data_IF_397421648615
#
_entry.id   IF_397421648615
#
_cell.length_a   1.000
_cell.length_b   1.000
_cell.length_c   1.000
_cell.angle_alpha   90.00
_cell.angle_beta   90.00
_cell.angle_gamma   90.00
#
_symmetry.space_group_name_H-M   'P 1'
#
loop_
_entity.id
_entity.type
_entity.pdbx_description
1 polymer ?
#
# COMPACT_ATOMS: atom_id res chain seq x y z
N UNK A 1 -5.76 10.04 5.42
CA UNK A 1 -5.75 11.11 6.13
C UNK A 1 -6.29 12.42 6.31
N UNK A 2 -6.94 12.52 7.82
CA UNK A 2 -7.90 13.27 7.88
C UNK A 2 -7.42 14.80 9.14
N UNK A 3 -7.90 15.70 8.46
CA UNK A 3 -7.11 17.58 9.56
C UNK A 3 -8.51 18.01 9.57
N UNK A 4 -8.30 18.41 11.01
CA UNK A 4 -9.38 19.07 11.27
C UNK A 4 -9.29 20.63 12.37
N UNK A 5 -9.40 21.64 12.39
CA UNK A 5 -9.18 22.33 13.09
C UNK A 5 -10.43 22.44 14.40
N UNK A 6 -9.90 22.20 15.61
CA UNK A 6 -11.21 22.25 16.17
C UNK A 6 -10.71 23.39 17.79
N UNK A 7 -11.70 23.55 18.13
CA UNK A 7 -11.77 24.43 19.24
C UNK A 7 -12.75 24.26 20.89
N UNK A 8 -11.39 24.11 21.54
CA UNK A 8 -12.14 23.41 22.92
C UNK A 8 -12.63 24.25 23.99
N UNK A 9 -14.17 24.49 23.85
CA UNK A 9 -13.93 25.41 24.36
C UNK A 9 -14.41 26.54 24.24
N UNK A 10 -14.12 27.84 25.55
CA UNK A 10 -13.91 29.53 25.27
C UNK A 10 -12.54 29.57 24.50
N UNK A 11 -11.29 28.77 24.40
CA UNK A 11 -10.30 28.72 24.37
C UNK A 11 -10.19 29.47 23.02
N UNK A 12 -9.45 30.71 23.31
CA UNK A 12 -8.80 31.51 21.28
C UNK A 12 -7.76 30.74 20.69
N UNK A 13 -7.32 29.84 21.29
CA UNK A 13 -6.52 28.93 20.71
C UNK A 13 -6.56 27.49 20.10
N UNK A 14 -7.13 27.54 18.81
CA UNK A 14 -7.87 26.26 17.52
C UNK A 14 -6.47 25.17 17.77
N UNK A 15 -6.91 23.72 18.22
CA UNK A 15 -6.45 23.08 18.11
C UNK A 15 -6.32 22.12 16.92
N UNK A 16 -5.49 21.12 16.00
CA UNK A 16 -5.15 20.98 14.68
C UNK A 16 -5.05 19.25 14.86
N UNK A 17 -6.18 18.66 15.17
CA UNK A 17 -6.27 17.31 14.89
C UNK A 17 -5.90 16.62 13.68
N UNK A 18 -4.85 15.77 13.54
CA UNK A 18 -4.85 15.26 12.26
C UNK A 18 -5.20 13.55 12.54
N UNK A 19 -6.14 12.77 12.23
CA UNK A 19 -6.51 11.67 12.19
C UNK A 19 -5.83 10.69 11.16
N UNK A 20 -5.27 10.15 11.26
CA UNK A 20 -4.29 8.87 10.51
C UNK A 20 -4.79 7.59 10.95
N UNK A 21 -5.90 7.15 10.04
CA UNK A 21 -5.67 5.89 9.71
C UNK A 21 -4.48 4.82 9.97
N UNK A 22 -4.69 3.69 10.02
CA UNK A 22 -3.70 2.49 9.80
C UNK A 22 -3.81 2.02 8.57
N UNK A 23 -2.70 1.86 7.54
CA UNK A 23 -2.20 1.27 6.97
C UNK A 23 -1.07 0.26 6.30
N UNK A 24 -1.46 -0.41 5.43
CA UNK A 24 -0.92 -1.70 5.23
C UNK A 24 0.89 -1.32 4.59
N UNK A 25 0.96 -0.14 3.75
CA UNK A 25 2.28 0.09 3.47
C UNK A 25 3.21 0.96 4.82
N UNK A 26 4.41 0.75 5.04
CA UNK A 26 5.17 1.56 5.51
C UNK A 26 5.63 2.65 5.01
N UNK A 27 5.50 3.89 5.78
CA UNK A 27 5.53 5.07 5.42
C UNK A 27 6.93 5.72 6.14
N UNK A 28 7.94 6.32 5.42
CA UNK A 28 9.02 7.24 5.85
C UNK A 28 9.21 8.42 5.70
N UNK A 29 9.71 8.85 6.62
CA UNK A 29 10.39 10.80 6.30
C UNK A 29 10.44 11.17 4.91
N UNK A 30 10.92 12.34 4.69
CA UNK A 30 11.74 12.59 3.34
C UNK A 30 12.72 12.55 3.54
N UNK A 31 13.75 11.74 4.52
CA UNK A 31 15.24 11.95 4.50
C UNK A 31 15.23 9.96 4.89
N UNK A 32 14.28 9.02 4.08
CA UNK A 32 13.69 7.96 4.48
C UNK A 32 14.43 7.56 5.41
N UNK A 33 13.45 7.82 6.93
CA UNK A 33 14.01 7.53 8.00
C UNK A 33 12.40 6.77 8.66
N UNK A 34 12.43 5.61 9.28
CA UNK A 34 11.07 5.29 9.48
C UNK A 34 11.18 5.16 11.34
N UNK A 35 10.16 5.30 11.84
CA UNK A 35 9.69 5.11 13.17
C UNK A 35 8.44 4.34 13.82
N UNK A 36 8.32 3.79 14.37
CA UNK A 36 7.21 2.92 15.07
C UNK A 36 6.48 3.04 16.19
N UNK A 37 5.74 4.01 17.10
CA UNK A 37 5.15 4.14 17.90
C UNK A 37 5.01 3.15 18.91
N UNK A 38 5.64 2.86 20.37
CA UNK A 38 5.34 2.27 21.27
C UNK A 38 5.54 2.95 22.89
N UNK A 39 3.85 2.85 22.88
CA UNK A 39 3.88 3.80 23.84
C UNK A 39 3.39 5.07 23.63
N UNK A 40 3.98 6.34 24.26
CA UNK A 40 4.04 7.95 23.98
C UNK A 40 5.06 7.86 22.83
N UNK A 41 6.24 7.07 22.83
CA UNK A 41 6.82 7.23 21.86
C UNK A 41 7.39 7.21 20.61
N UNK A 42 8.06 7.44 20.12
CA UNK A 42 8.38 7.24 18.61
C UNK A 42 9.91 7.03 18.57
N UNK A 43 9.99 5.72 18.01
CA UNK A 43 10.74 5.02 18.29
C UNK A 43 11.24 4.83 16.60
N UNK A 44 12.89 5.53 16.32
CA UNK A 44 13.45 5.17 15.48
C UNK A 44 14.02 3.80 14.63
N UNK A 45 13.83 3.39 14.07
CA UNK A 45 14.25 2.23 13.27
C UNK A 45 15.44 1.88 12.96
N UNK A 46 16.28 0.98 12.97
CA UNK A 46 17.21 0.56 12.10
C UNK A 46 16.93 -0.22 11.15
N UNK A 47 18.28 -0.36 9.67
CA UNK A 47 17.64 -0.90 8.38
C UNK A 47 17.42 -2.24 8.93
N UNK A 48 17.45 -2.86 9.90
CA UNK A 48 16.80 -4.74 9.94
C UNK A 48 15.90 -4.38 10.69
N UNK A 49 15.16 -3.65 11.63
CA UNK A 49 13.55 -3.50 12.20
C UNK A 49 13.23 -2.75 11.04
N UNK A 50 13.32 -1.82 10.18
CA UNK A 50 12.58 -1.38 9.19
C UNK A 50 12.19 -2.42 8.26
N UNK A 51 13.64 -3.87 8.15
CA UNK A 51 13.17 -4.67 7.23
C UNK A 51 12.14 -5.31 7.64
N UNK A 52 12.29 -5.71 9.38
CA UNK A 52 11.34 -6.64 9.70
C UNK A 52 9.76 -6.05 9.60
N UNK A 53 9.25 -4.93 9.96
CA UNK A 53 8.61 -4.18 9.83
C UNK A 53 7.74 -4.32 8.53
N UNK A 54 8.44 -4.11 7.61
CA UNK A 54 8.21 -4.42 6.27
C UNK A 54 7.44 -5.73 5.78
N UNK A 55 8.24 -6.64 6.31
CA UNK A 55 7.52 -8.51 6.49
C UNK A 55 6.25 -8.28 7.47
N UNK A 56 6.27 -8.11 8.33
CA UNK A 56 5.15 -8.20 9.49
C UNK A 56 3.61 -7.26 8.45
N UNK A 57 4.11 -6.21 8.11
CA UNK A 57 3.13 -5.42 7.75
C UNK A 57 2.48 -5.95 6.68
N UNK A 58 3.34 -7.25 5.62
CA UNK A 58 2.82 -7.66 4.48
C UNK A 58 3.50 -7.26 3.45
N UNK A 59 3.91 -8.01 2.42
CA UNK A 59 4.09 -7.75 1.33
C UNK A 59 3.32 -6.15 0.60
N UNK A 60 3.65 -5.43 0.73
CA UNK A 60 2.47 -4.28 -0.54
C UNK A 60 2.09 -5.30 -1.62
N UNK A 61 0.81 -5.73 -1.84
CA UNK A 61 0.27 -6.63 -2.83
C UNK A 61 0.56 -6.14 -4.01
N UNK A 62 1.73 -7.13 -4.70
CA UNK A 62 2.57 -6.36 -6.06
C UNK A 62 1.79 -7.42 -6.81
N UNK A 63 1.19 -8.11 -6.36
CA UNK A 63 0.49 -9.16 -6.76
C UNK A 63 -1.22 -8.62 -7.32
N UNK A 64 -1.50 -7.68 -6.37
CA UNK A 64 -2.99 -7.09 -6.29
C UNK A 64 -2.85 -5.65 -7.13
N UNK A 65 -1.66 -5.06 -7.03
CA UNK A 65 -1.35 -3.93 -7.95
C UNK A 65 -2.09 -3.61 -9.11
N UNK A 66 -3.14 -2.94 -9.81
CA UNK A 66 -3.13 -3.01 -11.07
C UNK A 66 -2.15 -2.21 -11.96
N UNK A 67 -1.70 -2.78 -13.04
CA UNK A 67 -1.03 -2.37 -13.59
C UNK A 67 -1.26 -1.27 -14.30
N UNK A 68 -1.05 0.46 -14.16
CA UNK A 68 -1.93 1.47 -14.84
C UNK A 68 -1.67 1.61 -16.21
N UNK A 69 -3.00 1.57 -16.94
CA UNK A 69 -2.71 1.38 -18.54
C UNK A 69 -3.18 -0.23 -18.98
N UNK A 70 -2.61 -1.30 -18.11
CA UNK A 70 -3.38 -2.72 -18.67
C UNK A 70 -4.38 -2.37 -18.80
N UNK A 71 -4.63 -3.11 -20.09
CA UNK A 71 -5.95 -3.29 -20.49
C UNK A 71 -5.97 -4.65 -21.71
N UNK A 72 -7.65 -5.25 -21.73
CA UNK A 72 -7.10 -6.35 -22.90
C UNK A 72 -6.56 -6.44 -23.88
N UNK A 73 -6.74 -5.16 -24.75
CA UNK A 73 -5.86 -5.22 -25.62
C UNK A 73 -4.53 -5.31 -25.71
N UNK A 74 -3.55 -5.25 -24.46
CA UNK A 74 -2.30 -5.46 -24.48
C UNK A 74 -1.50 -6.49 -24.00
N UNK A 75 -2.28 -7.24 -24.21
CA UNK A 75 -2.09 -9.21 -23.81
C UNK A 75 -1.56 -9.58 -25.40
N UNK A 76 -0.50 -9.98 -25.58
CA UNK A 76 0.38 -10.98 -26.65
C UNK A 76 -0.55 -11.90 -26.58
N UNK A 77 -1.59 -12.32 -27.95
CA UNK A 77 -1.73 -13.70 -27.97
C UNK A 77 -1.05 -14.77 -28.34
N UNK A 78 0.24 -14.68 -28.70
CA UNK A 78 1.22 -15.75 -28.58
C UNK A 78 1.79 -16.07 -27.43
N UNK A 79 1.70 -15.25 -26.68
CA UNK A 79 2.17 -15.55 -24.90
C UNK A 79 0.89 -16.30 -24.33
N UNK A 80 -0.15 -15.71 -24.79
CA UNK A 80 -1.74 -16.29 -24.29
C UNK A 80 -2.07 -17.84 -24.52
N UNK A 81 -1.43 -18.15 -26.11
CA UNK A 81 -1.51 -19.37 -26.59
C UNK A 81 -0.13 -20.36 -25.45
N UNK A 82 0.58 -20.22 -25.40
CA UNK A 82 1.84 -20.76 -24.49
C UNK A 82 1.01 -20.90 -22.95
N UNK A 83 1.08 -20.17 -22.96
CA UNK A 83 0.10 -20.17 -21.12
C UNK A 83 -0.52 -20.99 -21.09
N UNK A 84 -2.13 -21.05 -22.01
CA UNK A 84 -2.91 -21.73 -21.95
C UNK A 84 -2.95 -23.10 -22.44
N UNK A 85 -1.92 -23.56 -23.25
CA UNK A 85 -1.27 -25.09 -23.41
C UNK A 85 -0.43 -25.32 -22.58
N UNK A 86 0.27 -24.54 -21.68
CA UNK A 86 0.53 -25.06 -20.62
C UNK A 86 0.27 -25.57 -19.19
N UNK A 87 -1.44 -24.65 -18.95
CA UNK A 87 -2.11 -24.88 -17.68
C UNK A 87 -3.27 -25.63 -18.27
N UNK A 88 -3.20 -26.53 -19.95
CA UNK A 88 -4.47 -27.18 -19.97
C UNK A 88 -5.36 -26.71 -20.11
N UNK A 89 -5.73 -25.78 -20.09
CA UNK A 89 -7.13 -25.08 -20.75
C UNK A 89 -8.02 -24.85 -21.91
N UNK A 90 -8.85 -25.76 -22.00
CA UNK A 90 -9.49 -26.12 -23.36
C UNK A 90 -10.83 -25.02 -23.69
N UNK A 91 -10.73 -23.85 -22.53
CA UNK A 91 -11.61 -23.06 -23.18
C UNK A 91 -12.17 -22.15 -24.49
N UNK A 92 -13.32 -22.17 -24.55
CA UNK A 92 -13.53 -21.13 -26.17
C UNK A 92 -13.40 -19.54 -25.57
N UNK A 93 -12.49 -18.76 -26.08
CA UNK A 93 -12.68 -17.13 -25.64
C UNK A 93 -13.95 -16.34 -26.45
N UNK A 94 -14.63 -17.26 -27.19
CA UNK A 94 -15.57 -16.81 -28.12
C UNK A 94 -16.84 -16.24 -26.99
N UNK A 95 -16.79 -16.44 -25.82
CA UNK A 95 -17.87 -16.11 -24.47
C UNK A 95 -18.06 -14.95 -23.77
N UNK A 96 -16.95 -14.35 -24.12
CA UNK A 96 -16.92 -13.32 -23.00
C UNK A 96 -17.32 -12.14 -23.51
#
# INVERSE_FOLDING_TARGET
>A
MQVELVSLGSSSHPLLLIRVSPDEQVHETNRGECFLQVGDESRHLNFVQHQELLYNRGPSQFDGSEVRAATMSGMDAEQLQIYRTAVGSDADDSTA
#
